data_IF_661609057505
#
_entry.id   IF_661609057505
#
_cell.length_a   1.000
_cell.length_b   1.000
_cell.length_c   1.000
_cell.angle_alpha   90.00
_cell.angle_beta   90.00
_cell.angle_gamma   90.00
#
_symmetry.space_group_name_H-M   'P 1'
#
loop_
_entity.id
_entity.type
_entity.pdbx_description
1 polymer ?
#
# COMPACT_ATOMS: atom_id res chain seq x y z
N UNK A 1 -22.87 -14.15 -34.20
CA UNK A 1 -23.83 -13.65 -33.01
C UNK A 1 -23.61 -12.25 -33.11
N UNK A 2 -24.84 -11.47 -33.49
CA UNK A 2 -24.27 -10.21 -33.45
C UNK A 2 -24.67 -9.17 -32.68
N UNK A 3 -23.21 -8.89 -32.08
CA UNK A 3 -23.29 -7.93 -30.82
C UNK A 3 -23.81 -6.76 -31.71
N UNK A 4 -25.04 -6.34 -32.11
CA UNK A 4 -25.77 -5.20 -31.57
C UNK A 4 -25.72 -4.56 -30.36
N UNK A 5 -24.24 -4.07 -30.35
CA UNK A 5 -24.14 -3.25 -28.77
C UNK A 5 -25.25 -2.14 -28.99
N UNK A 6 -26.52 -2.37 -28.55
CA UNK A 6 -27.40 -0.96 -27.59
C UNK A 6 -26.74 -0.18 -27.08
N UNK A 7 -26.42 0.75 -27.53
CA UNK A 7 -25.36 2.19 -26.98
C UNK A 7 -25.95 2.50 -25.70
N UNK A 8 -25.54 1.85 -24.68
CA UNK A 8 -26.08 2.71 -23.71
C UNK A 8 -26.01 4.11 -22.92
N UNK A 9 -27.71 4.24 -22.95
CA UNK A 9 -28.05 5.89 -22.73
C UNK A 9 -26.91 6.61 -21.77
N UNK A 10 -25.73 6.27 -20.91
CA UNK A 10 -24.65 6.88 -20.30
C UNK A 10 -23.08 6.10 -20.88
N UNK A 11 -22.53 6.72 -21.28
CA UNK A 11 -20.91 6.24 -21.80
C UNK A 11 -20.40 6.22 -20.83
N UNK A 12 -19.50 5.11 -20.76
CA UNK A 12 -18.79 5.30 -19.74
C UNK A 12 -18.04 6.04 -19.09
N UNK A 13 -17.15 6.76 -20.35
CA UNK A 13 -16.33 8.00 -19.91
C UNK A 13 -17.11 8.76 -19.42
N UNK A 14 -18.50 9.41 -19.44
CA UNK A 14 -19.80 10.31 -18.87
C UNK A 14 -20.15 9.97 -17.20
N UNK A 15 -19.84 8.54 -17.03
CA UNK A 15 -20.08 7.99 -15.73
C UNK A 15 -18.98 8.59 -14.91
N UNK A 16 -17.65 7.77 -15.67
CA UNK A 16 -16.39 7.88 -15.15
C UNK A 16 -15.97 9.27 -14.50
N UNK A 17 -15.86 10.33 -15.27
CA UNK A 17 -15.93 11.69 -14.86
C UNK A 17 -16.69 12.24 -13.70
N UNK A 18 -18.25 11.81 -13.70
CA UNK A 18 -18.83 12.33 -12.81
C UNK A 18 -18.62 11.71 -11.86
N UNK A 19 -18.42 10.49 -11.13
CA UNK A 19 -18.30 9.67 -10.41
C UNK A 19 -17.10 9.64 -9.90
N UNK A 20 -16.14 9.15 -10.26
CA UNK A 20 -15.17 9.04 -9.69
C UNK A 20 -14.19 10.15 -8.81
N UNK A 21 -14.33 11.29 -8.62
CA UNK A 21 -13.61 12.03 -8.20
C UNK A 21 -14.50 11.88 -6.79
N UNK A 22 -15.89 11.68 -6.84
CA UNK A 22 -16.90 11.58 -5.36
C UNK A 22 -16.19 10.35 -5.00
N UNK A 23 -16.22 9.50 -5.52
CA UNK A 23 -15.87 8.09 -5.17
C UNK A 23 -14.40 8.27 -4.63
N UNK A 24 -13.71 8.09 -5.21
CA UNK A 24 -11.71 8.94 -4.75
C UNK A 24 -12.15 9.36 -3.28
N UNK A 25 -12.79 10.51 -3.47
CA UNK A 25 -12.69 11.32 -2.04
C UNK A 25 -13.37 10.54 -1.04
N UNK A 26 -14.44 9.21 -0.66
CA UNK A 26 -14.92 9.26 0.00
C UNK A 26 -14.29 7.69 0.20
N UNK A 27 -13.17 6.98 -0.60
CA UNK A 27 -12.95 6.02 -0.43
C UNK A 27 -11.29 6.17 -0.03
N UNK A 28 -10.52 7.57 0.35
CA UNK A 28 -9.59 7.86 0.94
C UNK A 28 -9.49 7.16 2.54
N UNK A 29 -10.43 7.66 3.03
CA UNK A 29 -10.46 6.76 4.47
C UNK A 29 -10.48 5.44 4.92
N UNK A 30 -11.37 4.58 3.92
CA UNK A 30 -11.02 3.05 4.41
C UNK A 30 -10.11 2.51 3.53
N UNK A 31 -9.92 3.04 2.64
CA UNK A 31 -8.42 2.68 2.04
C UNK A 31 -7.20 2.85 2.80
N UNK A 32 -6.88 4.10 3.25
CA UNK A 32 -6.26 4.47 4.42
C UNK A 32 -5.62 3.64 5.40
N UNK A 33 -7.42 3.18 6.64
CA UNK A 33 -7.36 1.97 7.15
C UNK A 33 -6.96 1.12 6.85
N UNK A 34 -7.33 0.43 5.45
CA UNK A 34 -7.18 -0.89 4.88
C UNK A 34 -5.55 -1.11 4.55
N UNK A 35 -4.91 -0.19 3.89
CA UNK A 35 -3.68 -0.62 3.06
C UNK A 35 -2.57 -0.24 4.02
N UNK A 36 -2.68 1.27 4.76
CA UNK A 36 -2.04 2.13 5.27
C UNK A 36 -1.97 2.24 6.57
N UNK A 37 -3.12 1.30 7.54
CA UNK A 37 -3.24 1.70 8.68
C UNK A 37 -3.20 2.65 9.62
N UNK A 38 -3.80 3.24 8.91
CA UNK A 38 -4.21 4.88 9.21
C UNK A 38 -3.13 5.76 8.88
N UNK A 39 -2.05 5.67 7.94
CA UNK A 39 -1.08 6.49 8.08
C UNK A 39 -1.49 6.86 6.39
N UNK A 40 -1.44 7.88 5.92
CA UNK A 40 -1.36 8.92 5.05
C UNK A 40 -0.84 7.66 3.24
N UNK A 41 -1.81 7.96 2.54
CA UNK A 41 -1.24 7.16 1.48
C UNK A 41 0.01 7.48 0.96
N UNK A 42 1.18 6.50 0.63
CA UNK A 42 2.75 6.93 -0.10
C UNK A 42 2.45 7.26 -1.26
N UNK A 43 1.22 7.31 -2.49
CA UNK A 43 0.99 7.75 -3.96
C UNK A 43 2.08 8.84 -4.04
N UNK A 44 2.14 9.73 -5.18
CA UNK A 44 2.72 10.35 -5.59
C UNK A 44 2.96 11.68 -4.42
N UNK A 45 4.30 12.50 -4.25
CA UNK A 45 3.80 13.87 -3.18
C UNK A 45 2.71 13.49 -2.52
N UNK A 46 2.69 12.31 -1.91
CA UNK A 46 1.60 12.41 -0.64
C UNK A 46 0.09 12.72 -1.09
N UNK A 47 0.05 12.90 -2.52
CA UNK A 47 -1.49 13.61 -2.88
C UNK A 47 -2.05 13.05 -3.49
N UNK A 48 -1.89 12.46 -3.81
CA UNK A 48 -2.15 10.72 -5.14
C UNK A 48 -2.12 9.70 -3.97
N UNK A 49 -3.13 8.76 -4.48
CA UNK A 49 -3.77 7.59 -3.89
C UNK A 49 -2.51 6.39 -4.96
N UNK A 50 -1.96 5.83 -4.01
CA UNK A 50 -1.07 4.74 -4.53
C UNK A 50 -1.65 3.66 -5.35
N UNK A 51 -0.87 2.90 -6.70
CA UNK A 51 -2.22 2.08 -7.63
C UNK A 51 -2.47 1.44 -6.96
N UNK A 52 -2.38 0.64 -6.08
CA UNK A 52 -2.92 -0.53 -5.55
C UNK A 52 -4.88 0.00 -4.87
N UNK A 53 -4.75 1.08 -4.29
CA UNK A 53 -5.54 2.39 -3.76
C UNK A 53 -6.31 2.77 -5.05
N UNK A 54 -5.69 3.31 -6.12
CA UNK A 54 -6.44 3.70 -8.00
C UNK A 54 -7.41 2.43 -8.55
N UNK A 55 -6.24 1.11 -8.20
CA UNK A 55 -7.24 -0.13 -8.60
C UNK A 55 -8.50 -0.46 -8.07
N UNK A 56 -8.29 -1.13 -6.70
CA UNK A 56 -9.29 -1.06 -5.47
C UNK A 56 -10.41 0.01 -6.12
N UNK A 57 -10.69 1.41 -6.49
CA UNK A 57 -11.89 2.41 -6.85
C UNK A 57 -12.31 1.88 -8.09
N UNK A 58 -10.91 1.45 -9.17
CA UNK A 58 -11.55 0.83 -10.55
C UNK A 58 -12.44 -0.05 -10.67
N UNK A 59 -12.20 -0.98 -9.51
CA UNK A 59 -12.38 -1.71 -9.72
C UNK A 59 -14.24 -1.87 -9.13
N UNK A 60 -14.38 -1.01 -8.31
CA UNK A 60 -15.90 -0.56 -7.48
C UNK A 60 -16.45 0.22 -8.58
N UNK A 61 -15.72 1.00 -9.44
CA UNK A 61 -15.94 1.81 -10.62
C UNK A 61 -16.84 1.11 -12.02
N UNK A 62 -16.18 0.23 -12.14
CA UNK A 62 -16.49 -1.15 -13.25
C UNK A 62 -18.08 -1.58 -12.74
N UNK A 63 -17.76 -2.30 -11.50
CA UNK A 63 -19.14 -2.77 -10.92
C UNK A 63 -20.12 -1.86 -10.92
N UNK A 64 -19.89 -0.39 -10.49
CA UNK A 64 -21.08 0.30 -10.00
C UNK A 64 -21.60 0.74 -11.57
N UNK A 65 -20.45 0.92 -12.78
CA UNK A 65 -21.15 0.86 -14.20
C UNK A 65 -22.06 0.19 -14.57
N UNK A 66 -22.03 -1.25 -14.56
CA UNK A 66 -22.31 -2.28 -15.04
C UNK A 66 -23.88 -2.52 -13.98
N UNK A 67 -23.74 -1.91 -12.98
CA UNK A 67 -25.14 -1.64 -12.06
C UNK A 67 -25.84 -0.80 -12.53
N UNK A 68 -25.25 0.35 -12.81
CA UNK A 68 -26.18 1.33 -13.36
C UNK A 68 -26.38 0.99 -14.99
N UNK A 69 -25.80 -0.02 -15.51
CA UNK A 69 -26.31 -0.10 -16.97
C UNK A 69 -27.25 -1.15 -17.18
N UNK A 70 -27.43 -2.33 -16.42
CA UNK A 70 -28.67 -3.44 -15.65
C UNK A 70 -29.51 -2.29 -15.37
N UNK A 71 -29.95 -1.45 -14.50
CA UNK A 71 -30.79 -0.75 -14.02
C UNK A 71 -31.65 -0.10 -14.84
N UNK A 72 -30.92 0.82 -15.89
CA UNK A 72 -31.13 1.11 -17.24
C UNK A 72 -32.17 0.84 -18.10
N UNK A 73 -31.52 -0.56 -18.25
CA UNK A 73 -32.29 -1.62 -19.46
C UNK A 73 -33.80 -2.27 -18.48
N UNK A 74 -33.86 -1.27 -17.07
CA UNK A 74 -35.05 -2.12 -16.43
C UNK A 74 -34.83 -3.20 -15.49
N UNK A 75 -33.31 -3.29 -15.20
CA UNK A 75 -33.30 -4.75 -14.43
C UNK A 75 -32.44 -3.99 -13.14
N UNK A 76 -33.32 -3.00 -12.51
CA UNK A 76 -32.73 -2.34 -11.10
C UNK A 76 -32.23 -3.60 -10.10
N UNK A 77 -31.47 -2.91 -9.60
CA UNK A 77 -30.33 -4.15 -8.60
C UNK A 77 -31.81 -4.43 -7.48
N UNK A 78 -31.47 -5.49 -6.63
CA UNK A 78 -32.29 -6.58 -5.72
C UNK A 78 -31.74 -6.24 -4.24
N UNK A 79 -32.53 -6.17 -3.19
CA UNK A 79 -31.90 -6.69 -1.71
C UNK A 79 -31.51 -8.24 -2.36
N UNK A 80 -31.40 -8.66 -0.56
CA UNK A 80 -31.32 -10.02 -0.32
C UNK A 80 -33.18 -11.02 0.06
N UNK A 81 -33.65 -9.95 0.30
CA UNK A 81 -34.90 -10.59 0.41
C UNK A 81 -35.83 -10.50 -1.53
N UNK A 82 -34.72 -10.05 -2.03
CA UNK A 82 -35.51 -10.51 -3.59
C UNK A 82 -36.08 -8.81 -4.16
N UNK A 83 -36.49 -7.35 -3.30
CA UNK A 83 -36.81 -6.15 -3.11
C UNK A 83 -36.40 -5.53 -3.92
N UNK A 84 -37.13 -4.85 -4.55
CA UNK A 84 -36.03 -3.79 -5.65
C UNK A 84 -35.55 -2.31 -4.98
N UNK A 85 -34.46 -2.09 -5.33
CA UNK A 85 -33.73 -0.95 -4.60
C UNK A 85 -34.16 0.33 -5.71
N UNK A 86 -35.44 0.75 -4.38
CA UNK A 86 -36.04 1.98 -5.32
C UNK A 86 -35.27 3.39 -5.27
N UNK A 87 -34.32 3.65 -4.35
CA UNK A 87 -33.12 4.58 -5.16
C UNK A 87 -32.53 4.04 -5.94
N UNK A 88 -32.26 3.24 -6.78
CA UNK A 88 -31.32 3.06 -8.04
C UNK A 88 -32.47 3.82 -9.18
N UNK A 89 -33.72 4.03 -9.01
CA UNK A 89 -34.68 4.62 -10.21
C UNK A 89 -34.01 6.08 -10.27
N UNK A 90 -34.67 7.16 -9.18
CA UNK A 90 -34.14 8.11 -9.02
C UNK A 90 -32.76 8.38 -9.52
N UNK A 91 -32.03 7.51 -9.10
CA UNK A 91 -30.23 7.55 -9.67
C UNK A 91 -30.31 8.14 -10.98
N UNK A 92 -30.89 6.70 -11.68
CA UNK A 92 -30.76 6.55 -13.24
C UNK A 92 -31.05 7.43 -13.97
N UNK A 93 -32.71 8.07 -13.51
CA UNK A 93 -33.14 9.16 -14.44
C UNK A 93 -32.36 10.47 -14.09
N UNK A 94 -31.49 10.90 -12.80
CA UNK A 94 -30.90 12.08 -12.55
C UNK A 94 -29.50 11.74 -13.58
N UNK A 95 -28.76 10.86 -13.87
CA UNK A 95 -27.38 10.48 -14.95
C UNK A 95 -28.42 10.56 -16.52
N UNK A 96 -29.27 10.07 -16.90
CA UNK A 96 -29.73 10.40 -17.70
C UNK A 96 -29.68 11.21 -18.68
N UNK A 97 -30.40 12.44 -17.40
CA UNK A 97 -30.67 13.69 -17.52
C UNK A 97 -29.49 14.48 -17.63
N UNK A 98 -28.53 14.29 -16.96
CA UNK A 98 -27.69 15.20 -16.48
C UNK A 98 -26.35 15.03 -18.22
N UNK A 99 -26.53 13.88 -18.97
CA UNK A 99 -26.17 13.50 -20.16
C UNK A 99 -27.04 14.02 -21.05
N UNK A 100 -28.26 14.80 -20.63
CA UNK A 100 -28.97 15.63 -21.78
C UNK A 100 -28.43 17.20 -21.81
N UNK A 101 -27.89 17.79 -20.58
CA UNK A 101 -27.76 19.15 -20.26
C UNK A 101 -26.29 18.72 -19.51
N UNK A 102 -25.53 19.43 -20.98
CA UNK A 102 -23.85 19.86 -20.39
C UNK A 102 -23.18 20.49 -19.61
N UNK A 103 -24.60 22.16 -19.45
CA UNK A 103 -24.08 22.84 -19.12
C UNK A 103 -24.24 22.88 -17.48
N UNK A 104 -25.29 21.57 -17.09
CA UNK A 104 -25.62 21.41 -15.87
C UNK A 104 -24.28 20.35 -15.62
N UNK A 105 -23.56 19.84 -16.05
CA UNK A 105 -22.60 18.55 -15.82
C UNK A 105 -21.43 19.03 -14.75
N UNK A 106 -20.45 20.29 -15.25
CA UNK A 106 -19.55 20.78 -14.12
C UNK A 106 -20.20 20.76 -12.68
N UNK A 107 -20.98 21.37 -13.04
CA UNK A 107 -22.24 22.35 -11.05
C UNK A 107 -22.49 20.28 -10.78
N UNK A 108 -22.59 19.24 -11.37
CA UNK A 108 -23.20 18.30 -10.59
C UNK A 108 -21.95 17.48 -10.33
N UNK A 109 -20.89 17.58 -10.98
CA UNK A 109 -19.83 16.99 -10.84
C UNK A 109 -19.14 17.76 -8.89
N UNK A 110 -19.02 18.31 -8.83
CA UNK A 110 -19.41 19.36 -7.61
C UNK A 110 -19.88 19.14 -6.81
N UNK A 111 -21.36 18.96 -7.05
CA UNK A 111 -22.16 18.73 -6.25
C UNK A 111 -22.24 17.47 -5.60
N UNK A 112 -21.37 16.56 -6.39
CA UNK A 112 -21.91 14.57 -6.06
C UNK A 112 -20.70 14.45 -4.92
N UNK A 113 -19.52 15.74 -5.14
CA UNK A 113 -19.05 15.66 -4.63
C UNK A 113 -18.39 15.76 -3.06
N UNK A 114 -19.36 17.11 -2.94
CA UNK A 114 -19.35 17.82 -1.58
C UNK A 114 -20.58 16.89 -0.81
N UNK A 115 -20.19 17.79 1.17
CA UNK A 115 -21.14 16.80 1.57
C UNK A 115 -22.71 17.07 1.41
N UNK A 116 -23.77 16.33 1.58
CA UNK A 116 -25.10 16.28 1.47
C UNK A 116 -25.61 17.20 1.72
N UNK A 117 -26.62 18.36 1.33
CA UNK A 117 -26.90 19.62 2.34
C UNK A 117 -28.44 19.71 2.25
N UNK A 118 -29.20 20.35 3.20
CA UNK A 118 -30.98 20.16 2.99
C UNK A 118 -31.30 20.58 1.84
N UNK A 119 -32.25 20.31 1.34
CA UNK A 119 -32.79 20.33 -0.27
C UNK A 119 -32.44 20.16 -1.49
N UNK A 120 -31.37 19.28 -0.89
CA UNK A 120 -30.72 18.76 -2.24
C UNK A 120 -31.37 17.79 -2.99
N UNK A 121 -31.66 17.73 -4.63
CA UNK A 121 -32.76 17.01 -5.63
C UNK A 121 -32.74 15.46 -4.91
N UNK A 122 -33.72 14.99 -4.88
CA UNK A 122 -33.66 13.49 -5.05
C UNK A 122 -32.74 12.47 -5.78
N UNK A 123 -32.66 12.50 -6.91
CA UNK A 123 -31.68 12.10 -7.91
C UNK A 123 -30.54 12.09 -7.53
N UNK A 124 -30.01 13.37 -7.38
CA UNK A 124 -28.60 13.69 -7.02
C UNK A 124 -28.40 13.02 -5.12
N UNK A 125 -29.27 12.67 -4.23
CA UNK A 125 -28.57 11.93 -3.33
C UNK A 125 -28.87 10.40 -3.52
N UNK A 126 -29.88 10.00 -3.92
CA UNK A 126 -29.88 8.93 -5.27
C UNK A 126 -28.69 8.44 -5.65
N UNK A 127 -28.21 8.90 -6.19
CA UNK A 127 -26.84 8.89 -6.93
C UNK A 127 -26.09 8.75 -6.18
N UNK A 128 -25.87 9.85 -5.42
CA UNK A 128 -24.36 9.81 -4.00
C UNK A 128 -24.89 8.49 -3.39
N UNK A 129 -25.72 8.16 -3.25
CA UNK A 129 -26.00 6.70 -2.07
C UNK A 129 -25.47 5.72 -2.60
N UNK A 130 -25.67 5.95 -4.38
CA UNK A 130 -26.19 4.37 -5.06
C UNK A 130 -24.74 3.70 -5.97
N UNK A 131 -24.21 5.01 -6.09
CA UNK A 131 -23.14 4.94 -7.58
C UNK A 131 -22.08 5.13 -6.23
N UNK A 132 -22.02 6.52 -5.29
CA UNK A 132 -20.86 6.60 -4.95
C UNK A 132 -20.36 5.63 -3.14
N UNK A 133 -21.79 5.76 -1.87
CA UNK A 133 -21.30 5.37 -0.88
C UNK A 133 -21.41 3.81 -0.69
N UNK A 134 -22.53 3.00 -1.37
CA UNK A 134 -22.78 1.90 -1.50
C UNK A 134 -21.62 0.87 -2.00
N UNK A 135 -21.15 1.24 -3.12
CA UNK A 135 -20.14 0.76 -3.55
C UNK A 135 -18.89 0.23 -2.46
N UNK A 136 -18.91 1.17 -1.62
CA UNK A 136 -17.31 1.28 -0.67
C UNK A 136 -18.27 1.07 0.45
N UNK A 137 -19.00 0.64 1.36
CA UNK A 137 -19.72 0.11 2.34
C UNK A 137 -18.62 -0.62 2.76
N UNK A 138 -18.38 -1.94 2.15
CA UNK A 138 -17.58 -2.73 2.50
C UNK A 138 -16.11 -2.94 1.86
N UNK A 139 -16.00 -1.58 1.71
CA UNK A 139 -14.13 -1.41 0.93
C UNK A 139 -13.08 -1.52 1.82
N UNK A 140 -13.63 -0.89 2.63
CA UNK A 140 -12.48 -1.81 3.88
C UNK A 140 -12.32 -2.60 4.21
N UNK A 141 -13.43 -3.82 4.16
CA UNK A 141 -13.46 -5.27 5.19
C UNK A 141 -13.13 -6.06 3.86
N UNK A 142 -13.19 -5.69 2.65
CA UNK A 142 -12.81 -6.36 1.42
C UNK A 142 -11.14 -6.33 0.82
N UNK A 143 -10.74 -5.26 0.99
CA UNK A 143 -9.56 -5.08 0.82
C UNK A 143 -8.60 -5.35 2.09
N UNK A 144 -8.94 -5.54 2.93
CA UNK A 144 -7.93 -5.99 4.41
C UNK A 144 -8.34 -7.76 3.95
N UNK A 145 -9.31 -8.39 3.20
CA UNK A 145 -9.53 -9.00 2.81
C UNK A 145 -8.21 -9.97 1.77
N UNK A 146 -8.44 -9.13 0.99
CA UNK A 146 -7.62 -9.37 -0.77
C UNK A 146 -6.24 -9.30 0.46
N UNK A 147 -5.97 -8.36 0.98
CA UNK A 147 -4.57 -8.38 1.61
C UNK A 147 -4.29 -9.91 2.03
N UNK A 148 -4.39 -10.04 3.04
CA UNK A 148 -4.58 -10.92 3.87
C UNK A 148 -4.47 -12.16 2.81
N UNK A 149 -5.24 -12.37 2.02
CA UNK A 149 -5.02 -13.58 1.29
C UNK A 149 -3.77 -13.21 0.05
N UNK A 150 -3.64 -12.38 -0.14
CA UNK A 150 -2.78 -12.32 -1.04
C UNK A 150 -0.92 -12.74 -0.25
N UNK A 151 -0.96 -12.14 1.30
CA UNK A 151 0.01 -12.57 1.97
C UNK A 151 -0.06 -13.98 2.51
N UNK A 152 -1.04 -14.59 2.10
CA UNK A 152 -0.89 -15.95 2.39
C UNK A 152 -1.91 -16.32 3.62
N UNK A 153 -2.56 -15.36 4.21
CA UNK A 153 -3.08 -15.61 5.46
C UNK A 153 -4.60 -15.74 5.55
N UNK A 154 -5.51 -15.71 6.35
CA UNK A 154 -6.68 -16.38 6.03
C UNK A 154 -7.38 -15.01 6.29
N UNK A 155 -8.54 -15.62 5.09
CA UNK A 155 -9.59 -14.63 4.79
C UNK A 155 -10.75 -14.54 5.88
N UNK A 156 -10.79 -14.79 6.89
CA UNK A 156 -11.80 -14.93 8.17
C UNK A 156 -11.21 -15.49 9.55
N UNK A 157 -10.18 -14.92 9.95
CA UNK A 157 -9.52 -15.83 11.18
C UNK A 157 -9.89 -15.94 11.98
N UNK A 158 -11.35 -15.53 12.56
CA UNK A 158 -12.39 -16.26 13.73
C UNK A 158 -12.96 -17.20 13.04
N UNK A 159 -13.24 -17.35 11.94
CA UNK A 159 -14.03 -18.80 11.27
C UNK A 159 -12.95 -19.93 11.16
N UNK A 160 -11.88 -19.66 10.65
CA UNK A 160 -10.72 -20.60 10.65
C UNK A 160 -9.92 -20.99 11.64
N UNK A 161 -10.28 -20.07 12.93
CA UNK A 161 -9.60 -20.70 14.30
C UNK A 161 -10.94 -21.49 15.45
N UNK A 162 -11.61 -20.90 14.85
CA UNK A 162 -13.09 -21.82 15.22
C UNK A 162 -14.01 -23.33 14.87
N UNK A 163 -13.59 -23.53 13.50
CA UNK A 163 -14.14 -24.31 12.51
C UNK A 163 -13.17 -25.21 11.87
N UNK A 164 -11.76 -24.79 11.78
CA UNK A 164 -10.68 -25.54 11.14
C UNK A 164 -10.36 -27.03 11.81
N UNK A 165 -10.32 -27.85 11.57
CA UNK A 165 -9.67 -29.25 12.08
C UNK A 165 -8.62 -28.78 12.95
N UNK A 166 -7.46 -28.30 12.43
CA UNK A 166 -5.94 -27.99 12.68
C UNK A 166 -6.36 -26.87 13.94
N UNK A 167 -7.44 -26.39 14.05
CA UNK A 167 -7.40 -25.33 14.94
C UNK A 167 -8.15 -26.01 16.55
N UNK A 168 -8.33 -27.44 16.30
CA UNK A 168 -8.91 -28.06 17.46
C UNK A 168 -7.91 -27.94 19.00
N UNK A 169 -6.57 -27.96 18.62
CA UNK A 169 -6.05 -27.80 19.81
C UNK A 169 -6.50 -26.90 20.85
N UNK A 170 -6.35 -25.30 19.80
CA UNK A 170 -6.55 -23.94 20.26
C UNK A 170 -7.50 -23.43 20.91
N UNK A 171 -8.74 -24.28 20.87
CA UNK A 171 -10.33 -24.76 21.08
C UNK A 171 -10.50 -24.51 22.26
N UNK A 172 -9.62 -26.02 23.33
CA UNK A 172 -8.87 -25.90 24.45
C UNK A 172 -10.00 -25.62 25.38
N UNK A 173 -9.73 -23.99 25.44
CA UNK A 173 -9.35 -22.94 26.27
C UNK A 173 -10.46 -22.16 25.62
N UNK A 174 -11.61 -21.59 25.74
CA UNK A 174 -12.52 -20.44 25.15
C UNK A 174 -11.91 -19.22 25.43
N UNK A 175 -11.42 -19.08 26.68
CA UNK A 175 -10.87 -17.61 26.83
C UNK A 175 -9.84 -17.11 26.15
N UNK A 176 -8.74 -18.25 26.08
CA UNK A 176 -7.68 -18.41 25.32
C UNK A 176 -7.34 -17.63 23.57
N UNK A 177 -8.90 -19.12 23.44
CA UNK A 177 -9.12 -18.70 21.79
C UNK A 177 -9.76 -17.05 21.55
N UNK A 178 -11.01 -16.49 22.16
CA UNK A 178 -11.47 -15.28 22.29
C UNK A 178 -10.16 -14.18 22.45
N UNK A 179 -9.60 -14.33 23.13
CA UNK A 179 -8.47 -12.96 22.72
C UNK A 179 -7.52 -13.29 22.19
N UNK A 180 -7.03 -14.80 21.91
CA UNK A 180 -6.40 -15.06 20.56
C UNK A 180 -7.30 -14.11 19.12
N UNK A 181 -8.16 -14.47 18.94
CA UNK A 181 -9.05 -14.29 17.94
C UNK A 181 -9.47 -12.42 18.05
N UNK A 182 -9.48 -11.72 19.09
CA UNK A 182 -9.53 -10.31 19.38
C UNK A 182 -8.80 -9.37 19.07
N UNK A 183 -6.90 -10.40 19.36
CA UNK A 183 -5.83 -9.65 19.32
C UNK A 183 -5.54 -9.66 17.39
N UNK A 184 -5.53 -10.93 16.40
CA UNK A 184 -5.11 -11.02 15.19
C UNK A 184 -6.37 -10.47 14.75
N UNK A 185 -7.50 -10.00 14.78
CA UNK A 185 -8.56 -9.03 14.43
C UNK A 185 -8.33 -7.46 14.86
N UNK A 186 -7.66 -7.09 15.73
CA UNK A 186 -7.21 -5.64 16.31
C UNK A 186 -5.67 -5.35 15.47
N UNK A 187 -4.98 -6.51 15.35
CA UNK A 187 -3.78 -6.27 14.61
C UNK A 187 -4.12 -5.85 12.83
N UNK A 188 -5.02 -6.48 12.37
CA UNK A 188 -5.21 -6.72 11.21
C UNK A 188 -5.91 -5.46 10.78
N UNK A 189 -6.47 -5.10 12.27
CA UNK A 189 -7.07 -3.28 12.01
C UNK A 189 -6.37 -2.17 12.32
N UNK A 190 -4.32 -2.50 12.29
CA UNK A 190 -3.64 -1.51 12.62
C UNK A 190 -3.31 -1.41 14.08
N UNK A 191 -3.83 -1.72 14.87
CA UNK A 191 -3.46 -2.40 16.52
C UNK A 191 -1.87 -2.35 16.29
N UNK A 192 -0.65 -1.72 17.04
CA UNK A 192 0.38 -2.01 17.26
C UNK A 192 0.76 -3.23 18.52
N UNK A 193 -0.27 -3.04 19.56
CA UNK A 193 -0.16 -3.92 20.17
C UNK A 193 -0.88 -4.89 20.64
N UNK A 194 -0.02 -5.92 20.26
CA UNK A 194 -1.32 -7.59 20.64
C UNK A 194 -1.78 -7.86 22.06
N UNK A 195 -1.34 -7.35 22.15
CA UNK A 195 -1.41 -7.78 24.32
C UNK A 195 -2.30 -6.47 25.34
N UNK A 196 -2.84 -5.63 24.09
CA UNK A 196 -4.11 -4.53 24.33
C UNK A 196 -5.54 -5.27 24.44
N UNK A 197 -5.66 -5.45 25.81
CA UNK A 197 -6.59 -6.64 26.09
C UNK A 197 -7.94 -5.52 26.23
N UNK A 198 -9.13 -5.64 25.16
CA UNK A 198 -10.32 -5.13 25.87
C UNK A 198 -10.81 -5.86 27.23
N UNK A 199 -11.21 -4.48 28.24
CA UNK A 199 -12.24 -4.65 29.33
C UNK A 199 -13.21 -5.55 29.66
N UNK A 200 -13.80 -5.57 28.24
CA UNK A 200 -15.32 -6.69 27.80
C UNK A 200 -14.67 -8.35 28.00
N UNK A 201 -13.38 -8.64 27.57
CA UNK A 201 -13.08 -10.06 27.45
C UNK A 201 -12.75 -10.21 28.87
N UNK A 202 -11.98 -9.74 29.91
CA UNK A 202 -11.58 -9.32 31.36
C UNK A 202 -12.71 -9.81 32.07
N UNK A 203 -13.88 -9.08 31.75
CA UNK A 203 -14.83 -8.96 32.73
C UNK A 203 -15.39 -10.02 32.19
N UNK A 204 -16.00 -10.85 31.09
CA UNK A 204 -16.60 -11.84 29.83
C UNK A 204 -16.31 -13.70 30.84
N UNK A 205 -14.05 -13.58 31.10
CA UNK A 205 -13.96 -14.35 31.54
C UNK A 205 -13.52 -14.32 32.74
N UNK A 206 -13.86 -13.32 33.78
CA UNK A 206 -13.37 -13.15 35.13
C UNK A 206 -11.88 -13.35 35.07
N UNK A 207 -11.15 -12.40 34.42
CA UNK A 207 -9.41 -12.52 34.31
C UNK A 207 -9.04 -11.18 34.59
N UNK A 208 -7.84 -10.89 35.34
CA UNK A 208 -7.42 -9.86 36.05
C UNK A 208 -6.34 -9.99 34.15
N UNK A 209 -5.56 -8.55 34.30
CA UNK A 209 -4.89 -8.42 33.13
C UNK A 209 -3.43 -9.07 33.08
N UNK A 210 -2.78 -9.61 34.31
CA UNK A 210 -1.79 -10.07 33.89
C UNK A 210 -2.16 -11.39 33.53
N UNK A 211 -3.53 -13.00 34.26
CA UNK A 211 -3.51 -13.85 33.58
C UNK A 211 -3.92 -14.16 32.07
N UNK A 212 -5.24 -12.60 31.85
CA UNK A 212 -5.23 -12.49 30.77
C UNK A 212 -3.71 -12.22 29.75
N UNK A 213 -2.98 -11.61 30.04
CA UNK A 213 -1.57 -11.41 29.21
C UNK A 213 -0.77 -13.01 29.11
N UNK A 214 -0.68 -13.81 30.39
CA UNK A 214 -0.20 -14.53 30.18
C UNK A 214 -0.65 -15.88 29.18
N UNK A 215 -1.89 -15.87 29.46
CA UNK A 215 -2.97 -16.70 28.74
C UNK A 215 -3.13 -16.45 27.05
N UNK A 216 -3.40 -14.96 26.58
CA UNK A 216 -2.79 -14.94 25.40
C UNK A 216 -1.47 -15.20 24.80
N UNK A 217 -0.16 -14.89 25.09
CA UNK A 217 1.02 -15.35 24.93
C UNK A 217 1.13 -16.64 24.77
N UNK A 218 0.58 -17.58 25.26
CA UNK A 218 0.55 -18.83 25.70
C UNK A 218 -0.50 -19.45 24.45
N UNK A 219 -1.81 -18.28 24.31
CA UNK A 219 -2.20 -18.79 22.57
C UNK A 219 -1.79 -18.52 21.37
N UNK A 220 -0.49 -17.76 21.60
CA UNK A 220 0.31 -17.47 20.26
C UNK A 220 1.32 -18.38 19.78
N UNK A 221 1.91 -19.03 20.99
CA UNK A 221 3.04 -19.90 21.11
C UNK A 221 1.86 -21.13 20.77
N UNK A 222 1.02 -21.96 21.25
CA UNK A 222 0.52 -22.59 20.84
C UNK A 222 -0.30 -22.23 19.34
N UNK A 223 -0.41 -21.42 18.98
CA UNK A 223 -1.09 -20.71 17.19
C UNK A 223 0.36 -21.44 16.13
N UNK A 224 1.41 -20.70 16.88
CA UNK A 224 2.79 -20.76 16.20
C UNK A 224 3.09 -22.05 16.31
N UNK A 225 3.21 -23.34 17.24
CA UNK A 225 3.18 -24.67 17.26
C UNK A 225 2.21 -25.80 16.00
N UNK A 226 1.33 -25.01 15.94
CA UNK A 226 0.06 -25.92 15.22
C UNK A 226 0.03 -25.44 14.02
N UNK A 227 0.56 -23.89 13.48
CA UNK A 227 0.23 -23.71 12.15
C UNK A 227 1.20 -22.32 12.26
N UNK A 228 2.29 -22.68 12.04
CA UNK A 228 2.94 -21.81 11.67
C UNK A 228 2.76 -20.35 10.51
N UNK A 229 2.41 -21.00 9.78
CA UNK A 229 2.64 -20.09 8.62
C UNK A 229 0.75 -19.13 8.68
N UNK A 230 0.18 -19.42 9.64
CA UNK A 230 -0.76 -18.46 10.12
C UNK A 230 -1.01 -17.62 11.01
N UNK A 231 0.21 -18.32 11.47
CA UNK A 231 0.95 -17.11 12.50
C UNK A 231 1.63 -16.32 11.89
N UNK A 232 2.25 -16.51 11.18
CA UNK A 232 3.26 -15.67 10.01
C UNK A 232 2.67 -14.43 9.22
N UNK A 233 1.41 -15.21 8.64
CA UNK A 233 0.43 -13.96 7.75
C UNK A 233 -0.66 -13.48 8.84
N UNK A 234 -0.63 -13.38 10.15
CA UNK A 234 -1.72 -13.06 10.84
C UNK A 234 -1.27 -12.21 12.23
N UNK A 235 0.18 -12.56 12.73
CA UNK A 235 0.44 -11.72 13.63
C UNK A 235 1.74 -11.54 13.55
N UNK A 236 3.04 -12.25 12.77
CA UNK A 236 4.26 -11.73 12.85
C UNK A 236 4.36 -10.43 11.88
N UNK A 237 3.52 -10.37 10.83
CA UNK A 237 4.13 -9.55 9.88
C UNK A 237 3.13 -8.01 10.32
N UNK A 238 2.33 -8.04 11.80
CA UNK A 238 1.83 -7.07 11.97
C UNK A 238 2.98 -6.31 13.34
N UNK A 239 3.44 -7.15 14.11
CA UNK A 239 4.32 -7.25 15.17
C UNK A 239 5.84 -6.28 14.75
N UNK A 240 6.42 -7.44 13.98
CA UNK A 240 7.64 -7.05 13.86
C UNK A 240 7.78 -6.92 11.94
N UNK A 241 7.73 -4.65 11.92
CA UNK A 241 7.70 -4.48 10.91
C UNK A 241 9.39 -4.26 10.71
N UNK A 242 10.03 -4.71 11.39
CA UNK A 242 11.33 -3.85 11.03
C UNK A 242 12.21 -5.67 11.26
N UNK A 243 11.84 -7.38 11.74
CA UNK A 243 11.67 -7.98 11.64
C UNK A 243 11.69 -9.40 10.43
N UNK A 244 10.33 -8.92 10.05
CA UNK A 244 9.45 -8.99 8.47
C UNK A 244 10.86 -9.23 7.45
N UNK A 245 11.40 -7.78 7.02
CA UNK A 245 12.20 -7.60 5.85
C UNK A 245 13.29 -8.66 5.85
N UNK A 246 14.01 -9.42 6.69
CA UNK A 246 14.79 -10.27 7.11
C UNK A 246 15.36 -11.14 5.78
N UNK A 247 14.29 -12.29 5.60
CA UNK A 247 14.52 -13.70 5.57
C UNK A 247 13.60 -14.45 4.86
N UNK A 248 11.80 -13.76 4.51
CA UNK A 248 11.03 -15.08 4.52
C UNK A 248 9.85 -14.09 4.03
N UNK A 249 9.63 -13.06 3.35
CA UNK A 249 8.89 -12.19 2.88
C UNK A 249 9.04 -11.87 1.23
N UNK A 250 10.09 -12.27 0.40
CA UNK A 250 10.16 -12.06 -1.00
C UNK A 250 9.22 -13.33 -1.44
N UNK A 251 8.21 -12.93 -2.15
CA UNK A 251 7.40 -13.62 -2.89
C UNK A 251 8.44 -14.06 -4.09
N UNK A 252 8.05 -15.33 -4.80
CA UNK A 252 8.80 -15.73 -5.96
C UNK A 252 9.00 -14.24 -6.68
N UNK A 253 10.09 -13.66 -7.02
CA UNK A 253 9.80 -12.30 -7.76
C UNK A 253 9.80 -13.13 -9.45
N UNK A 254 8.60 -12.24 -9.46
CA UNK A 254 8.44 -12.57 -10.79
C UNK A 254 9.33 -12.14 -12.18
N UNK A 255 9.45 -12.57 -13.15
CA UNK A 255 10.21 -12.01 -14.42
C UNK A 255 10.42 -10.71 -14.45
N UNK A 256 9.28 -9.96 -14.40
CA UNK A 256 9.05 -8.65 -14.45
C UNK A 256 9.84 -7.81 -13.25
N UNK A 257 9.53 -8.65 -12.27
CA UNK A 257 10.12 -7.85 -11.13
C UNK A 257 11.70 -7.80 -11.08
N UNK A 258 12.42 -8.82 -11.71
CA UNK A 258 13.51 -9.46 -11.72
C UNK A 258 14.33 -8.50 -12.63
N UNK A 259 13.77 -8.30 -13.75
CA UNK A 259 13.78 -7.27 -14.39
C UNK A 259 13.84 -5.70 -14.25
N UNK A 260 13.12 -5.72 -13.55
CA UNK A 260 13.07 -3.88 -12.91
C UNK A 260 13.84 -4.15 -11.90
N UNK A 261 14.20 -4.51 -10.92
CA UNK A 261 15.12 -4.77 -10.10
C UNK A 261 16.61 -4.33 -10.70
N UNK A 262 17.03 -5.72 -11.84
CA UNK A 262 18.11 -5.21 -12.59
C UNK A 262 18.16 -3.95 -13.02
N UNK A 263 17.35 -3.35 -13.78
CA UNK A 263 17.41 -1.78 -14.52
C UNK A 263 17.57 -0.82 -13.43
N UNK A 264 16.78 -0.88 -12.35
CA UNK A 264 17.26 0.06 -10.94
C UNK A 264 18.50 -0.19 -10.34
N UNK A 265 19.05 -1.21 -10.27
CA UNK A 265 20.35 -1.50 -10.30
C UNK A 265 21.52 -1.05 -11.29
N UNK A 266 21.21 -1.28 -12.22
CA UNK A 266 21.99 -0.60 -13.52
C UNK A 266 22.22 0.81 -13.07
N UNK A 267 20.57 1.67 -13.05
CA UNK A 267 20.85 2.69 -13.07
C UNK A 267 21.56 3.29 -11.78
N UNK A 268 21.58 3.07 -10.57
CA UNK A 268 22.50 3.04 -9.55
C UNK A 268 23.65 3.06 -9.69
N UNK A 269 24.10 1.75 -10.13
CA UNK A 269 25.27 1.64 -10.86
C UNK A 269 26.12 2.91 -11.40
N UNK A 270 25.76 3.07 -12.75
CA UNK A 270 25.28 4.24 -13.54
C UNK A 270 25.52 5.79 -12.87
N UNK A 271 24.71 6.22 -11.48
CA UNK A 271 24.91 7.16 -10.83
C UNK A 271 25.81 7.31 -9.71
N UNK A 272 26.29 5.92 -9.43
CA UNK A 272 27.61 5.75 -9.11
C UNK A 272 28.80 5.98 -9.79
N UNK A 273 28.75 5.72 -10.65
CA UNK A 273 29.94 5.77 -11.61
C UNK A 273 30.10 6.89 -11.76
N UNK A 274 29.12 8.20 -12.09
CA UNK A 274 28.90 9.29 -12.97
C UNK A 274 29.52 9.91 -11.13
N UNK A 275 29.51 10.02 -10.36
CA UNK A 275 29.45 10.43 -9.06
C UNK A 275 31.13 10.25 -8.75
N UNK A 276 31.27 9.27 -9.04
CA UNK A 276 32.84 9.03 -8.75
C UNK A 276 33.82 9.52 -9.63
N UNK A 277 33.77 9.79 -11.04
CA UNK A 277 33.89 10.41 -11.95
C UNK A 277 33.96 11.65 -12.42
N UNK A 278 32.77 12.20 -11.41
CA UNK A 278 32.86 14.09 -11.79
C UNK A 278 34.02 14.42 -10.90
N UNK A 279 33.54 16.38 -11.07
CA UNK A 279 35.08 16.87 -10.51
C UNK A 279 35.12 16.93 -9.01
N UNK A 280 34.10 16.18 -8.57
CA UNK A 280 34.05 16.31 -6.96
C UNK A 280 34.37 14.53 -6.50
N UNK A 281 34.78 13.56 -7.47
CA UNK A 281 34.62 12.11 -7.40
C UNK A 281 35.50 11.78 -5.91
N UNK A 282 36.11 12.50 -5.86
CA UNK A 282 37.50 12.29 -4.76
C UNK A 282 36.97 12.10 -3.84
N UNK A 283 35.61 13.06 -3.44
CA UNK A 283 34.84 13.22 -1.92
C UNK A 283 33.80 12.41 -2.06
N UNK A 284 33.38 12.21 -3.14
CA UNK A 284 32.19 11.13 -3.35
C UNK A 284 32.91 9.82 -2.77
N UNK A 285 33.86 9.71 -3.61
CA UNK A 285 34.58 7.93 -3.40
C UNK A 285 34.85 8.07 -1.87
N UNK A 286 35.81 9.17 -1.12
CA UNK A 286 35.66 8.86 0.59
C UNK A 286 34.25 8.98 0.99
N UNK A 287 32.99 9.63 0.92
CA UNK A 287 31.49 9.01 1.54
C UNK A 287 31.55 7.59 1.03
N UNK A 288 30.99 7.51 -0.12
CA UNK A 288 30.46 5.69 -0.44
C UNK A 288 31.76 4.78 0.26
N UNK A 289 33.34 5.37 0.37
CA UNK A 289 33.91 4.64 1.25
C UNK A 289 33.70 4.30 2.96
N UNK A 290 32.99 5.15 3.17
CA UNK A 290 33.05 5.31 4.64
C UNK A 290 31.56 4.74 4.55
N UNK A 291 30.42 4.97 4.10
CA UNK A 291 29.32 4.37 4.03
C UNK A 291 29.56 2.34 3.75
N UNK A 292 30.41 1.62 3.03
CA UNK A 292 30.40 1.03 2.96
C UNK A 292 31.25 0.11 4.26
N UNK A 293 32.17 0.90 4.44
CA UNK A 293 33.07 0.32 5.43
C UNK A 293 32.43 0.06 6.52
N UNK A 294 31.10 -0.03 7.49
CA UNK A 294 30.61 -0.63 7.93
C UNK A 294 30.93 -0.39 9.82
N UNK A 295 32.28 -0.41 9.80
CA UNK A 295 32.76 0.02 11.51
C UNK A 295 32.79 0.98 11.65
N UNK A 296 31.85 1.87 12.67
CA UNK A 296 32.38 3.18 13.01
C UNK A 296 33.00 3.41 14.78
N UNK A 297 33.29 1.99 14.84
CA UNK A 297 34.14 1.53 16.08
C UNK A 297 35.11 2.94 16.57
N UNK A 298 35.89 3.66 16.03
CA UNK A 298 36.82 4.75 16.08
C UNK A 298 37.52 5.75 15.26
N UNK A 299 35.88 6.28 14.74
CA UNK A 299 36.32 7.52 13.77
C UNK A 299 35.16 8.51 14.05
N UNK A 300 35.44 9.46 13.82
CA UNK A 300 34.20 10.38 13.61
C UNK A 300 32.94 9.66 12.50
N UNK A 301 31.76 10.24 12.77
CA UNK A 301 30.80 9.36 12.35
C UNK A 301 30.27 10.26 11.05
N UNK A 302 30.00 8.94 10.11
CA UNK A 302 29.58 9.56 8.71
C UNK A 302 28.93 10.65 8.14
N UNK A 303 27.62 11.25 9.24
CA UNK A 303 26.90 12.59 9.36
C UNK A 303 27.96 13.31 9.55
N UNK A 304 28.72 13.67 10.98
CA UNK A 304 29.44 14.74 11.17
C UNK A 304 30.68 15.04 10.31
N UNK A 305 31.33 13.53 9.69
CA UNK A 305 32.40 13.82 8.19
C UNK A 305 31.50 14.73 7.07
N UNK A 306 30.53 14.41 6.83
CA UNK A 306 29.76 14.83 5.59
C UNK A 306 29.34 16.18 5.69
N UNK A 307 28.73 16.39 7.16
CA UNK A 307 28.45 17.91 7.00
C UNK A 307 29.68 19.01 7.33
N UNK A 308 31.08 18.95 7.31
CA UNK A 308 32.17 19.32 7.28
C UNK A 308 32.53 19.25 5.98
N UNK A 309 32.59 18.20 5.37
CA UNK A 309 33.13 17.67 3.89
C UNK A 309 32.34 18.40 3.18
N UNK A 310 30.86 18.96 3.19
CA UNK A 310 30.11 19.22 2.13
C UNK A 310 29.86 21.17 2.20
N UNK A 311 30.01 21.22 3.51
CA UNK A 311 29.64 22.13 4.10
C UNK A 311 28.06 22.38 4.19
N UNK A 312 27.70 21.11 4.74
CA UNK A 312 26.12 20.81 5.27
C UNK A 312 25.79 21.54 6.96
N UNK A 313 24.60 21.75 7.07
CA UNK A 313 24.26 21.59 8.47
C UNK A 313 23.89 19.79 8.92
N UNK A 314 23.92 19.93 10.06
CA UNK A 314 23.91 18.05 10.28
C UNK A 314 22.80 17.28 9.98
N UNK A 315 21.55 18.33 10.04
CA UNK A 315 20.06 17.59 9.25
C UNK A 315 19.95 17.23 8.12
N UNK A 316 20.96 18.26 7.08
CA UNK A 316 21.39 18.38 5.38
C UNK A 316 22.41 17.54 5.34
N UNK A 317 23.15 17.00 5.95
CA UNK A 317 24.65 15.70 6.27
C UNK A 317 23.36 14.74 6.54
N UNK A 318 22.80 14.66 7.14
CA UNK A 318 21.89 12.79 7.63
C UNK A 318 21.15 12.51 6.10
N UNK A 319 20.19 13.84 6.00
CA UNK A 319 19.79 13.40 4.72
C UNK A 319 20.50 12.82 3.21
N UNK A 320 21.29 13.91 3.66
CA UNK A 320 21.91 13.31 2.39
C UNK A 320 22.91 11.98 2.51
N UNK A 321 23.25 11.76 3.62
CA UNK A 321 24.35 10.56 3.53
C UNK A 321 22.78 9.07 3.52
N UNK A 322 21.75 9.56 4.07
CA UNK A 322 20.92 8.68 3.69
C UNK A 322 20.42 8.37 1.90
N UNK A 323 20.68 9.30 1.10
CA UNK A 323 20.42 9.06 0.20
C UNK A 323 21.12 8.55 -0.69
N UNK A 324 22.44 8.89 -0.08
CA UNK A 324 23.91 7.91 -0.24
C UNK A 324 23.81 6.37 -0.02
N UNK A 325 23.25 5.60 0.85
CA UNK A 325 23.59 4.68 1.30
C UNK A 325 21.87 3.95 0.81
N UNK A 326 20.94 4.88 -0.02
CA UNK A 326 19.96 3.40 -0.51
C UNK A 326 20.77 3.69 -1.88
N UNK A 327 21.53 4.83 -2.28
CA UNK A 327 22.39 4.28 -3.66
C UNK A 327 23.11 3.17 -3.62
N UNK A 328 24.31 3.22 -3.12
CA UNK A 328 24.62 2.17 -2.75
C UNK A 328 24.59 0.99 -2.42
N UNK A 329 23.23 0.57 -1.62
CA UNK A 329 22.73 -0.25 -1.24
C UNK A 329 21.91 -1.31 -2.32
N UNK A 330 21.29 -0.25 -3.00
CA UNK A 330 21.14 -0.68 -5.11
C UNK A 330 21.86 -0.95 -5.79
N UNK A 331 22.77 -0.08 -5.78
CA UNK A 331 23.88 -0.48 -6.62
C UNK A 331 25.07 -1.96 -5.98
N UNK A 332 24.78 -2.35 -4.62
CA UNK A 332 25.50 -3.82 -4.44
C UNK A 332 26.59 -2.94 -3.85
N UNK A 333 26.90 -3.29 -2.37
CA UNK A 333 27.55 -2.48 -1.22
C UNK A 333 29.14 -3.24 -1.63
N UNK A 334 29.01 -4.47 -2.14
CA UNK A 334 30.57 -4.77 -2.64
C UNK A 334 31.41 -4.26 -4.15
N UNK A 335 29.94 -4.47 -4.66
CA UNK A 335 30.43 -3.40 -6.08
C UNK A 335 30.83 -2.59 -6.07
N UNK A 336 30.19 -1.38 -4.55
CA UNK A 336 30.48 -0.41 -4.58
C UNK A 336 31.69 0.27 -3.72
N UNK A 337 32.09 -0.56 -3.25
CA UNK A 337 33.35 -0.65 -2.09
C UNK A 337 34.37 -1.14 -3.45
N UNK A 338 34.58 -2.15 -4.16
CA UNK A 338 35.13 -2.60 -5.26
C UNK A 338 35.27 -0.99 -6.23
N UNK A 339 34.29 -0.39 -6.05
CA UNK A 339 34.71 0.87 -7.16
C UNK A 339 34.94 1.64 -6.22
N UNK A 340 35.20 2.10 -5.39
CA UNK A 340 35.84 3.15 -4.69
C UNK A 340 36.80 3.01 -4.13
N UNK A 341 37.39 1.52 -4.11
CA UNK A 341 39.56 1.15 -3.93
C UNK A 341 39.32 0.62 -5.01
N UNK A 342 39.04 0.80 -6.48
CA UNK A 342 39.91 1.17 -7.53
C UNK A 342 40.45 2.24 -7.28
N UNK A 343 42.35 2.13 -7.84
CA UNK A 343 42.71 3.58 -7.90
C UNK A 343 42.48 4.48 -8.81
N UNK A 344 42.21 5.88 -8.98
CA UNK A 344 41.83 5.88 -10.39
C UNK A 344 42.84 6.26 -11.74
N UNK A 345 42.36 4.91 -12.75
CA UNK A 345 43.67 5.10 -13.62
C UNK A 345 43.73 6.16 -14.15
N UNK A 346 44.76 6.71 -13.97
CA UNK A 346 45.33 7.98 -14.89
C UNK A 346 45.18 7.69 -16.05
N UNK A 347 44.35 8.54 -16.75
CA UNK A 347 44.45 8.72 -18.36
C UNK A 347 45.72 8.98 -18.82
N UNK A 348 46.11 7.80 -18.74
CA UNK A 348 47.56 8.04 -20.12
C UNK A 348 47.02 9.15 -21.55
N UNK A 349 47.51 10.61 -21.28
CA UNK A 349 47.28 11.46 -22.04
C UNK A 349 47.16 10.41 -23.44
N UNK A 350 46.10 10.17 -24.35
CA UNK A 350 46.46 9.19 -25.60
C UNK A 350 47.65 10.42 -26.60
N UNK A 351 48.81 9.48 -26.56
CA UNK A 351 49.85 10.01 -27.71
C UNK A 351 49.25 11.11 -29.17
N UNK A 352 49.67 12.53 -28.15
CA UNK A 352 49.27 13.19 -29.67
C UNK A 352 49.90 12.54 -31.11
N UNK A 353 49.34 12.28 -32.00
CA UNK A 353 49.27 12.05 -33.01
C UNK A 353 50.22 13.06 -33.74
N UNK A 354 51.45 12.43 -34.25
CA UNK A 354 52.65 12.87 -34.33
C UNK A 354 52.61 13.64 -35.57
N UNK A 355 52.89 15.10 -35.90
CA UNK A 355 52.61 15.77 -37.12
C UNK A 355 53.18 14.90 -37.71
N UNK A 356 52.43 15.26 -39.38
CA UNK A 356 53.05 14.84 -40.46
C UNK A 356 53.95 15.42 -40.95
N UNK A 357 55.35 15.63 -41.12
CA UNK A 357 56.17 16.65 -41.97
C UNK A 357 56.10 16.31 -43.37
N UNK A 358 55.79 17.18 -44.13
CA UNK A 358 55.48 17.53 -45.35
C UNK A 358 56.86 17.56 -45.93
N UNK A 359 56.65 16.40 -46.61
CA UNK A 359 57.69 15.86 -47.72
C UNK A 359 57.14 16.10 -49.83
#
# INVERSE_FOLDING_TARGET
MNFAAASHPVAFSAYYSLVFPAMRDAARVPLRRARHNGAPCGGIDRRYLCDDCVSDIHDRMLAGYERLGRATDGRPPRTRTGETVHEMEPAVRWMTSLVADPAGWERSIRRLRNRPVDGEPAGLRAARAQLVYYPLQKLEAETRRADAISRGGAAHPRRDLTASRWATPLRENPAALDLLIDAIERLRCGATDPYAIPRRLLDQYDLDLPAAWQLLRAAFDRLRAVRRDFYIANVAVHIDKDAATGDLINPPQTPEELLIEAEDQSDARHAVTKLIQGSEGTVYRALLTRICAADTRGGEGVVPWTARTFSYDEAKAATFVRAHVHLAVQAGLDWTETQTSATPRRRTSRPEPAACEPS
#
